data_IF_682324567297
#
_entry.id   IF_682324567297
#
_cell.length_a   1.000
_cell.length_b   1.000
_cell.length_c   1.000
_cell.angle_alpha   90.00
_cell.angle_beta   90.00
_cell.angle_gamma   90.00
#
_symmetry.space_group_name_H-M   'P 1'
#
loop_
_entity.id
_entity.type
_entity.pdbx_description
1 polymer ?
#
# COMPACT_ATOMS: atom_id res chain seq x y z
N UNK A 1 -9.20 -15.40 -3.72
CA UNK A 1 -8.97 -13.90 -3.49
C UNK A 1 -8.81 -13.55 -2.57
N UNK A 2 -7.92 -12.43 -2.83
CA UNK A 2 -7.09 -11.43 -1.70
C UNK A 2 -7.95 -10.89 -0.91
N UNK A 3 -7.80 -10.42 0.61
CA UNK A 3 -8.56 -9.58 1.18
C UNK A 3 -7.73 -8.58 1.50
N UNK A 4 -8.32 -7.14 2.09
CA UNK A 4 -7.21 -6.01 2.09
C UNK A 4 -8.17 -4.93 3.12
N UNK A 5 -7.67 -4.13 4.08
CA UNK A 5 -8.35 -3.20 5.14
C UNK A 5 -7.31 -2.06 4.60
N UNK A 6 -7.70 -1.07 4.81
CA UNK A 6 -7.09 0.10 4.73
C UNK A 6 -6.22 0.56 6.83
N UNK A 7 -5.32 1.08 6.32
CA UNK A 7 -4.41 1.32 7.46
C UNK A 7 -4.65 2.94 7.55
N UNK A 8 -5.97 3.56 8.07
CA UNK A 8 -5.68 4.57 8.62
C UNK A 8 -5.38 5.05 9.65
N UNK A 9 -5.47 5.93 10.75
CA UNK A 9 -5.24 6.64 12.23
C UNK A 9 -5.32 5.74 12.98
N UNK A 10 -6.06 4.63 13.16
CA UNK A 10 -6.55 3.66 14.19
C UNK A 10 -5.99 2.40 13.93
N UNK A 11 -5.39 1.52 14.58
CA UNK A 11 -5.32 -0.18 14.63
C UNK A 11 -6.10 -0.20 14.00
N UNK A 12 -5.78 -1.75 13.02
CA UNK A 12 -6.09 -2.33 12.34
C UNK A 12 -5.69 -3.99 12.42
N UNK A 13 -7.12 -4.55 13.15
CA UNK A 13 -6.57 -5.91 13.50
C UNK A 13 -6.60 -6.89 12.57
N UNK A 14 -5.93 -8.11 12.61
CA UNK A 14 -5.69 -9.10 11.98
C UNK A 14 -6.28 -10.11 12.23
N UNK A 15 -7.23 -11.12 12.37
CA UNK A 15 -7.57 -12.80 12.61
C UNK A 15 -8.79 -13.13 11.69
N UNK A 16 -9.10 -14.30 12.47
CA UNK A 16 -10.15 -14.76 12.16
C UNK A 16 -11.30 -14.51 12.73
N UNK A 17 -11.36 -14.07 13.17
CA UNK A 17 -12.68 -13.20 14.09
C UNK A 17 -13.21 -11.89 13.34
N UNK A 18 -14.68 -11.75 13.62
CA UNK A 18 -15.83 -11.46 12.99
C UNK A 18 -15.56 -9.45 13.08
N UNK A 19 -14.59 -9.33 14.50
CA UNK A 19 -14.41 -7.98 14.71
C UNK A 19 -13.21 -7.38 13.68
N UNK A 20 -12.12 -8.16 13.31
CA UNK A 20 -10.95 -7.90 12.60
C UNK A 20 -11.67 -7.03 11.30
N UNK A 21 -10.60 -6.16 11.54
CA UNK A 21 -10.86 -5.21 9.99
C UNK A 21 -10.17 -6.01 8.80
N UNK A 22 -9.32 -6.41 9.31
CA UNK A 22 -8.79 -7.76 8.32
C UNK A 22 -9.12 -8.77 8.72
N UNK A 23 -10.27 -9.61 8.27
CA UNK A 23 -10.77 -11.04 8.47
C UNK A 23 -10.01 -12.15 7.67
N UNK A 24 -9.45 -12.76 8.17
CA UNK A 24 -8.61 -13.91 7.22
C UNK A 24 -9.54 -15.04 7.52
N UNK A 25 -9.40 -16.34 6.13
CA UNK A 25 -9.91 -17.58 6.66
C UNK A 25 -9.03 -18.71 7.00
N UNK A 26 -8.15 -18.62 7.22
CA UNK A 26 -6.94 -19.54 7.81
C UNK A 26 -7.36 -19.87 8.97
N UNK A 27 -7.52 -21.33 9.29
CA UNK A 27 -7.74 -21.51 10.47
C UNK A 27 -6.54 -21.76 11.24
N UNK A 28 -5.30 -22.18 10.86
CA UNK A 28 -3.90 -21.59 12.10
C UNK A 28 -3.83 -19.68 12.18
N UNK A 29 -4.76 -19.07 12.07
CA UNK A 29 -4.72 -17.87 12.13
C UNK A 29 -5.61 -17.35 13.47
N UNK A 30 -5.42 -17.37 14.73
CA UNK A 30 -6.35 -16.70 16.08
C UNK A 30 -6.90 -15.95 15.63
N UNK A 31 -8.01 -16.00 16.56
CA UNK A 31 -9.41 -15.10 16.31
C UNK A 31 -8.79 -13.40 16.35
N UNK A 32 -7.87 -12.86 17.35
CA UNK A 32 -7.35 -11.75 17.30
C UNK A 32 -5.88 -12.08 17.50
N UNK A 33 -5.29 -12.32 16.02
CA UNK A 33 -3.52 -12.66 16.07
C UNK A 33 -2.72 -11.51 16.04
N UNK A 34 -3.00 -10.43 15.29
CA UNK A 34 -2.19 -9.39 15.27
C UNK A 34 -2.96 -7.93 15.41
N UNK A 35 -2.18 -7.45 15.55
CA UNK A 35 -2.63 -6.02 15.73
C UNK A 35 -1.62 -4.63 14.87
N UNK A 36 -1.77 -3.74 13.68
CA UNK A 36 -1.35 -3.36 12.99
C UNK A 36 -1.44 -1.58 13.10
N UNK A 37 -0.55 -0.62 13.71
CA UNK A 37 -0.62 0.27 14.10
C UNK A 37 0.37 1.80 13.15
N UNK A 38 -0.09 2.62 12.60
CA UNK A 38 1.39 3.49 12.06
C UNK A 38 2.03 3.74 12.95
N UNK A 39 3.30 3.73 12.91
CA UNK A 39 4.28 4.50 13.84
C UNK A 39 4.72 5.64 13.58
N UNK A 40 5.79 6.59 14.65
CA UNK A 40 5.93 7.71 14.82
C UNK A 40 6.36 8.12 13.35
N UNK A 41 7.46 7.16 12.83
CA UNK A 41 8.27 7.28 11.42
C UNK A 41 7.22 6.78 9.93
N UNK A 42 7.07 8.07 9.74
CA UNK A 42 6.13 7.96 8.28
C UNK A 42 7.01 6.56 7.34
N UNK A 43 5.83 6.06 6.91
CA UNK A 43 5.63 4.98 5.98
C UNK A 43 6.37 3.77 6.60
N UNK A 44 6.54 3.69 8.24
CA UNK A 44 6.50 2.70 9.44
C UNK A 44 5.45 2.43 9.77
N UNK A 45 4.99 0.72 10.18
CA UNK A 45 4.09 0.71 11.20
C UNK A 45 4.56 -0.13 12.50
N UNK A 46 4.03 -0.33 13.34
CA UNK A 46 4.24 -1.04 14.58
C UNK A 46 3.24 -2.30 14.53
N UNK A 47 3.64 -3.51 14.18
CA UNK A 47 3.14 -4.60 14.23
C UNK A 47 3.34 -5.35 15.57
N UNK A 48 2.18 -5.53 16.55
CA UNK A 48 2.21 -6.73 17.83
C UNK A 48 1.31 -7.80 17.68
N UNK A 49 1.77 -8.74 17.77
CA UNK A 49 1.15 -10.35 17.62
C UNK A 49 0.71 -10.27 19.10
N UNK A 50 -0.84 -10.27 19.20
CA UNK A 50 -1.95 -10.75 20.51
C UNK A 50 -1.71 -12.09 21.25
N UNK A 51 -0.39 -12.63 21.22
CA UNK A 51 0.09 -13.83 21.98
C UNK A 51 -0.78 -14.87 20.58
N UNK A 52 -0.65 -15.04 19.87
CA UNK A 52 -1.09 -15.81 18.72
C UNK A 52 -0.50 -17.56 18.91
N UNK A 53 -1.80 -17.66 18.72
CA UNK A 53 -1.28 -19.49 19.01
C UNK A 53 0.04 -20.13 17.59
N UNK A 54 -0.15 -19.51 16.79
CA UNK A 54 1.00 -20.01 15.75
C UNK A 54 2.03 -19.12 15.59
N UNK A 55 2.14 -17.83 16.33
CA UNK A 55 2.89 -16.63 16.16
C UNK A 55 2.64 -16.27 14.66
N UNK A 56 3.58 -14.61 14.64
CA UNK A 56 3.64 -13.74 13.74
C UNK A 56 5.02 -14.09 13.08
N UNK A 57 5.45 -14.28 11.69
CA UNK A 57 6.73 -14.27 11.46
C UNK A 57 6.76 -12.91 10.54
N UNK A 58 8.29 -12.75 10.69
CA UNK A 58 8.40 -11.48 9.80
C UNK A 58 10.33 -11.82 9.53
N UNK A 59 10.33 -11.72 8.14
CA UNK A 59 12.07 -12.23 7.50
C UNK A 59 12.32 -13.03 7.99
N UNK A 60 11.49 -14.11 8.27
CA UNK A 60 11.56 -15.55 8.77
C UNK A 60 11.83 -15.50 10.32
N UNK A 61 11.81 -14.50 10.87
CA UNK A 61 12.01 -14.47 12.51
C UNK A 61 10.60 -14.52 13.13
N UNK A 62 10.49 -15.22 14.44
CA UNK A 62 9.55 -15.37 15.35
C UNK A 62 8.94 -13.57 15.54
N UNK A 63 8.59 -12.74 15.83
CA UNK A 63 8.08 -11.60 16.70
C UNK A 63 6.85 -11.44 17.83
N UNK A 64 7.13 -10.39 19.06
CA UNK A 64 6.14 -10.36 19.48
C UNK A 64 5.66 -9.17 19.41
N UNK A 65 6.30 -7.44 19.08
CA UNK A 65 6.37 -6.78 18.60
C UNK A 65 7.73 -6.33 17.72
N UNK A 66 7.52 -5.42 16.59
CA UNK A 66 8.21 -5.00 15.30
C UNK A 66 7.74 -4.07 14.77
N UNK A 67 8.60 -2.72 14.44
CA UNK A 67 8.48 -2.00 13.51
C UNK A 67 8.93 -2.14 11.93
N UNK A 68 8.12 -1.91 11.11
CA UNK A 68 8.53 -2.31 10.07
C UNK A 68 8.01 -1.29 8.86
N UNK A 69 8.76 -1.67 7.79
CA UNK A 69 8.75 -0.67 6.34
C UNK A 69 7.58 -0.85 5.61
N UNK A 70 6.36 0.01 4.85
CA UNK A 70 5.86 0.01 4.18
C UNK A 70 6.57 -1.39 3.31
N UNK A 71 5.69 -2.35 2.48
CA UNK A 71 6.31 -3.45 1.58
C UNK A 71 6.43 -4.16 2.45
N UNK A 72 6.76 -4.79 3.93
CA UNK A 72 6.54 -5.98 4.38
C UNK A 72 5.93 -6.70 4.48
N UNK A 73 6.25 -8.25 4.56
CA UNK A 73 5.02 -8.70 4.16
C UNK A 73 5.45 -10.18 5.95
N UNK A 74 4.30 -9.89 6.22
CA UNK A 74 4.26 -10.62 7.55
C UNK A 74 3.89 -12.96 7.25
N UNK A 75 3.85 -13.31 7.68
CA UNK A 75 3.44 -14.86 7.78
C UNK A 75 2.67 -15.12 9.39
N UNK A 76 1.53 -15.25 9.03
CA UNK A 76 0.65 -15.76 10.12
C UNK A 76 -0.03 -17.13 9.43
N UNK A 77 0.22 -18.32 9.94
CA UNK A 77 0.09 -20.04 9.96
C UNK A 77 -0.03 -20.16 8.56
N UNK A 78 -0.43 -20.13 7.34
CA UNK A 78 -0.21 -20.33 6.13
C UNK A 78 -0.49 -19.14 4.74
N UNK A 79 -0.88 -17.91 6.08
CA UNK A 79 -1.19 -16.61 5.30
C UNK A 79 0.13 -15.49 5.30
N UNK A 80 -0.05 -14.93 4.29
CA UNK A 80 1.12 -14.23 3.92
C UNK A 80 -0.06 -12.29 3.76
N UNK A 81 0.35 -11.64 4.62
CA UNK A 81 -0.09 -10.34 4.60
C UNK A 81 0.94 -9.37 4.53
N UNK A 82 0.42 -9.06 3.47
CA UNK A 82 1.58 -7.66 3.04
C UNK A 82 0.80 -5.96 3.19
N UNK A 83 2.06 -5.05 3.54
CA UNK A 83 1.92 -3.84 3.63
C UNK A 83 2.47 -3.26 2.51
N UNK A 84 1.08 -2.65 2.08
CA UNK A 84 1.49 -1.79 0.55
C UNK A 84 1.05 -0.60 0.81
N UNK A 85 1.46 0.66 -0.55
CA UNK A 85 1.12 1.71 -0.46
C UNK A 85 -0.39 1.29 -1.06
N UNK A 86 -1.60 2.05 -0.34
CA UNK A 86 -3.45 2.37 -1.25
C UNK A 86 -2.05 3.29 -2.42
N UNK A 87 -3.22 3.17 -3.76
CA UNK A 87 -2.45 4.32 -4.47
C UNK A 87 -3.96 4.57 -4.73
N UNK A 88 -3.92 6.15 -4.66
CA UNK A 88 -4.59 6.98 -4.06
C UNK A 88 -4.75 7.52 -5.73
N UNK A 89 -5.94 7.44 -6.40
CA UNK A 89 -6.00 8.37 -8.27
C UNK A 89 -5.41 9.49 -7.79
N UNK A 90 -4.08 10.06 -8.38
CA UNK A 90 -4.49 11.09 -8.52
C UNK A 90 -4.90 12.10 -9.55
N UNK A 91 -5.79 12.88 -9.26
CA UNK A 91 -7.10 13.88 -9.40
C UNK A 91 -6.24 14.64 -10.10
N UNK A 92 -5.64 14.66 -11.28
CA UNK A 92 -4.88 15.78 -11.72
C UNK A 92 -5.42 16.54 -12.50
N UNK A 93 -5.54 18.28 -11.92
CA UNK A 93 -5.69 19.04 -13.09
C UNK A 93 -4.93 19.00 -13.89
N UNK A 94 -5.94 19.49 -15.24
CA UNK A 94 -5.05 19.31 -16.38
C UNK A 94 -3.95 20.55 -16.67
N UNK A 95 -2.50 20.46 -17.36
CA UNK A 95 -1.60 21.42 -17.07
C UNK A 95 -2.44 22.73 -18.40
N UNK A 96 -2.36 23.88 -17.99
CA UNK A 96 -2.01 24.70 -18.35
C UNK A 96 -1.26 24.84 -19.47
N UNK A 97 -0.06 24.03 -20.22
CA UNK A 97 -0.03 24.14 -20.77
C UNK A 97 -0.13 23.19 -22.25
N UNK A 98 -0.08 23.69 -23.39
CA UNK A 98 -0.81 22.96 -24.55
C UNK A 98 0.95 21.81 -25.30
N UNK A 99 1.92 22.24 -24.72
CA UNK A 99 2.89 22.13 -24.74
C UNK A 99 4.08 21.21 -23.38
N UNK A 100 4.52 20.54 -23.60
CA UNK A 100 5.97 19.76 -22.63
C UNK A 100 7.20 19.16 -23.48
N UNK A 101 7.83 19.86 -23.35
CA UNK A 101 9.34 19.90 -24.64
C UNK A 101 8.78 19.88 -26.16
N UNK A 102 8.71 18.69 -26.76
CA UNK A 102 7.96 18.58 -28.02
C UNK A 102 6.97 17.85 -28.12
N UNK A 103 6.55 17.72 -27.08
CA UNK A 103 4.82 16.83 -27.03
C UNK A 103 3.64 18.16 -27.19
N UNK A 104 3.28 17.74 -27.46
CA UNK A 104 2.00 18.68 -28.54
C UNK A 104 0.31 18.15 -27.26
N UNK A 105 -0.38 18.49 -26.66
CA UNK A 105 -1.61 18.90 -26.13
C UNK A 105 -2.88 19.36 -26.62
N UNK A 106 -3.45 19.06 -27.28
CA UNK A 106 -4.64 19.49 -27.93
C UNK A 106 -6.18 19.44 -26.98
N UNK A 107 -6.09 18.06 -26.46
CA UNK A 107 -7.28 17.40 -25.76
C UNK A 107 -7.04 17.72 -24.15
N UNK A 108 -8.13 17.33 -23.12
CA UNK A 108 -8.06 17.71 -22.01
C UNK A 108 -7.21 16.26 -21.42
N UNK A 109 -7.62 15.11 -21.91
CA UNK A 109 -7.26 14.15 -21.58
C UNK A 109 -4.96 14.09 -21.63
N UNK A 110 -5.12 14.66 -22.93
CA UNK A 110 -3.46 15.09 -22.93
C UNK A 110 -2.88 15.37 -22.24
N UNK A 111 -3.52 16.62 -21.67
CA UNK A 111 -2.97 17.58 -20.81
C UNK A 111 -2.90 17.44 -19.48
N UNK A 112 -3.90 16.73 -19.04
CA UNK A 112 -3.34 15.44 -17.59
C UNK A 112 -1.94 14.59 -17.58
N UNK A 113 -2.15 14.15 -18.45
CA UNK A 113 -0.93 13.43 -18.94
C UNK A 113 0.26 14.65 -18.47
N UNK A 114 0.19 15.86 -18.98
CA UNK A 114 1.72 16.55 -18.61
C UNK A 114 1.46 16.87 -17.40
N UNK A 115 0.70 17.21 -16.73
CA UNK A 115 0.41 17.82 -14.89
C UNK A 115 1.45 16.35 -14.81
N UNK A 116 1.23 14.74 -15.02
CA UNK A 116 2.18 14.01 -14.74
C UNK A 116 3.50 13.95 -14.95
N UNK A 117 4.14 14.38 -16.42
CA UNK A 117 5.10 15.03 -16.65
C UNK A 117 6.11 15.98 -15.74
N UNK A 118 5.01 16.92 -15.76
CA UNK A 118 5.70 18.09 -15.43
C UNK A 118 6.37 17.35 -13.61
N UNK A 119 5.50 16.67 -12.96
CA UNK A 119 5.80 16.09 -11.66
C UNK A 119 6.74 15.56 -11.63
N UNK A 120 6.64 14.49 -12.12
CA UNK A 120 7.58 13.35 -13.09
C UNK A 120 9.30 13.66 -13.65
N UNK A 121 9.13 15.09 -13.86
CA UNK A 121 10.72 15.98 -14.33
C UNK A 121 11.12 16.13 -13.45
N UNK A 122 10.34 16.81 -12.17
CA UNK A 122 10.89 16.73 -10.84
C UNK A 122 11.81 15.80 -10.06
N UNK A 123 11.95 14.59 -10.74
CA UNK A 123 12.46 13.52 -10.03
C UNK A 123 13.35 12.85 -10.84
N UNK A 124 13.71 11.98 -10.57
CA UNK A 124 14.91 10.90 -11.36
C UNK A 124 14.09 9.33 -11.90
N UNK A 125 12.37 9.42 -11.93
CA UNK A 125 12.11 8.58 -12.20
C UNK A 125 11.51 8.13 -13.59
N UNK A 126 12.05 7.09 -14.19
CA UNK A 126 12.03 6.50 -15.98
C UNK A 126 10.40 6.60 -16.09
N UNK A 127 9.98 7.64 -17.08
CA UNK A 127 8.69 6.95 -17.38
C UNK A 127 8.66 6.73 -18.75
N UNK A 128 7.59 5.79 -19.01
CA UNK A 128 7.08 5.04 -20.44
C UNK A 128 5.82 6.10 -20.43
N UNK A 129 5.58 6.82 -21.86
CA UNK A 129 4.27 7.29 -22.25
C UNK A 129 3.86 6.21 -23.18
N UNK A 130 2.65 5.38 -23.37
CA UNK A 130 1.85 4.56 -23.93
C UNK A 130 0.66 5.25 -24.91
N UNK A 131 0.29 4.94 -26.17
CA UNK A 131 -0.54 5.70 -26.98
C UNK A 131 -0.77 5.14 -28.26
N UNK A 132 -1.65 5.20 -28.78
CA UNK A 132 -2.23 4.50 -30.30
C UNK A 132 -1.53 5.02 -30.86
N UNK A 133 -1.05 5.31 -32.20
CA UNK A 133 -0.62 6.06 -33.40
C UNK A 133 -2.28 7.36 -33.18
N UNK A 134 -1.66 8.55 -33.49
CA UNK A 134 -2.53 8.99 -33.96
C UNK A 134 -3.29 9.23 -35.51
#
# INVERSE_FOLDING_TARGET
>A
MGRAAGLGDGPVRVGTGDGCELALTDARVSREHLVIEAAQRRGHFTVRDLDSRNGTLYAGSRITEVVVPVGATLKLGRTFVRIQPQPEPVELTPSQSRRFGELVAESLVMRELFAVLELAARSDVTVLLEGETG
#
